data_IF_218974288692
#
_entry.id   IF_218974288692
#
_cell.length_a   1.000
_cell.length_b   1.000
_cell.length_c   1.000
_cell.angle_alpha   90.00
_cell.angle_beta   90.00
_cell.angle_gamma   90.00
#
_symmetry.space_group_name_H-M   'P 1'
#
loop_
_entity.id
_entity.type
_entity.pdbx_description
1 polymer ?
#
# COMPACT_ATOMS: atom_id res chain seq x y z
N UNK A 1 -22.79 -8.00 -12.81
CA UNK A 1 -21.62 -8.34 -14.04
C UNK A 1 -20.48 -8.62 -12.98
N UNK A 2 -19.72 -9.72 -12.73
CA UNK A 2 -18.00 -9.49 -11.94
C UNK A 2 -17.07 -8.69 -12.64
N UNK A 3 -16.65 -7.74 -12.25
CA UNK A 3 -15.84 -6.88 -12.19
C UNK A 3 -14.21 -7.34 -11.25
N UNK A 4 -12.90 -7.42 -11.95
CA UNK A 4 -11.81 -7.40 -11.33
C UNK A 4 -10.86 -6.36 -11.32
N UNK A 5 -10.60 -6.29 -10.04
CA UNK A 5 -10.07 -4.97 -9.71
C UNK A 5 -8.35 -5.32 -8.87
N UNK A 6 -7.47 -4.65 -9.48
CA UNK A 6 -5.79 -5.04 -9.21
C UNK A 6 -5.51 -3.42 -8.75
N UNK A 7 -5.23 -3.72 -7.54
CA UNK A 7 -4.85 -2.37 -6.51
C UNK A 7 -3.11 -2.65 -6.54
N UNK A 8 -2.44 -1.82 -7.31
CA UNK A 8 -1.19 -1.90 -7.15
C UNK A 8 -0.24 -1.03 -5.42
N UNK A 9 0.15 -1.08 -4.82
CA UNK A 9 0.43 -0.82 -3.73
C UNK A 9 1.67 -0.16 -3.39
N UNK A 10 2.64 0.51 -3.65
CA UNK A 10 4.09 1.34 -3.63
C UNK A 10 4.00 1.67 -2.08
N UNK A 11 5.50 1.19 -0.89
CA UNK A 11 5.71 1.75 0.02
C UNK A 11 6.99 1.50 0.48
N UNK A 12 7.38 2.37 1.08
CA UNK A 12 8.52 2.22 2.02
C UNK A 12 8.14 2.23 3.07
N UNK A 13 9.29 1.21 4.45
CA UNK A 13 8.72 1.56 5.99
C UNK A 13 9.36 2.74 6.65
N UNK A 14 10.36 3.34 5.91
CA UNK A 14 10.69 4.71 6.51
C UNK A 14 9.36 5.95 6.13
N UNK A 15 8.62 5.47 5.71
CA UNK A 15 7.58 6.47 5.47
C UNK A 15 6.05 6.31 6.63
N UNK A 16 6.44 7.09 7.48
CA UNK A 16 4.82 7.18 8.46
C UNK A 16 3.22 7.13 7.50
N UNK A 17 3.31 8.05 6.24
CA UNK A 17 2.40 8.14 5.75
C UNK A 17 1.82 6.89 5.16
N UNK A 18 2.80 5.86 4.30
CA UNK A 18 2.48 4.44 3.86
C UNK A 18 2.12 3.33 5.47
N UNK A 19 2.24 4.16 5.89
CA UNK A 19 1.82 2.76 7.69
C UNK A 19 0.03 3.12 7.68
N UNK A 20 -0.03 4.56 7.73
CA UNK A 20 -1.36 5.28 7.81
C UNK A 20 -2.30 4.81 6.75
N UNK A 21 -1.66 4.75 5.25
CA UNK A 21 -2.24 5.03 3.57
C UNK A 21 -2.78 3.15 4.05
N UNK A 22 -2.02 2.17 4.58
CA UNK A 22 -2.22 1.15 4.57
C UNK A 22 -3.43 0.57 5.04
N UNK A 23 -3.16 1.06 6.73
CA UNK A 23 -4.77 1.05 7.62
C UNK A 23 -6.12 1.50 6.99
N UNK A 24 -5.79 2.66 5.86
CA UNK A 24 -7.37 3.41 5.36
C UNK A 24 -7.31 2.66 4.04
N UNK A 25 -6.78 1.78 3.35
CA UNK A 25 -6.75 1.28 2.23
C UNK A 25 -7.22 -0.41 3.26
N UNK A 26 -7.33 -0.67 3.71
CA UNK A 26 -7.67 -1.94 4.21
C UNK A 26 -8.91 -1.75 5.21
N UNK A 27 -9.56 -0.66 5.58
CA UNK A 27 -11.05 -0.24 5.98
C UNK A 27 -11.65 -0.33 4.86
N UNK A 28 -10.93 0.81 3.56
CA UNK A 28 -11.66 0.83 2.47
C UNK A 28 -12.33 -0.39 1.82
N UNK A 29 -11.14 -1.42 1.52
CA UNK A 29 -11.51 -2.50 0.80
C UNK A 29 -12.25 -3.61 1.68
N UNK A 30 -12.49 -3.47 3.21
CA UNK A 30 -13.63 -4.25 3.85
C UNK A 30 -14.87 -3.52 3.49
N UNK A 31 -15.38 -1.86 3.25
CA UNK A 31 -16.33 -1.30 3.14
C UNK A 31 -16.88 -1.95 1.24
N UNK A 32 -15.74 -1.70 0.77
CA UNK A 32 -15.91 -2.05 -0.75
C UNK A 32 -16.49 -3.77 -1.16
N UNK A 33 -16.01 -4.95 -0.22
CA UNK A 33 -16.72 -6.04 -0.12
C UNK A 33 -17.84 -6.04 0.36
N UNK A 34 -18.36 -5.05 1.16
CA UNK A 34 -19.83 -5.05 1.70
C UNK A 34 -20.95 -4.82 0.61
N UNK A 35 -20.01 -3.27 -0.10
CA UNK A 35 -21.35 -2.83 -1.29
C UNK A 35 -21.10 -3.78 -2.38
N UNK A 36 -20.18 -4.20 -2.78
CA UNK A 36 -20.02 -4.85 -4.41
C UNK A 36 -19.22 -6.11 -4.01
N UNK A 37 -20.18 -6.99 -3.55
CA UNK A 37 -19.61 -8.44 -3.26
C UNK A 37 -19.37 -9.30 -4.78
N UNK A 38 -19.77 -8.93 -5.54
CA UNK A 38 -19.23 -9.63 -7.00
C UNK A 38 -18.02 -9.25 -7.38
N UNK A 39 -17.23 -7.94 -6.54
CA UNK A 39 -15.56 -7.91 -7.00
C UNK A 39 -14.65 -8.60 -6.65
N UNK A 40 -14.02 -9.33 -7.68
CA UNK A 40 -12.68 -9.63 -7.70
C UNK A 40 -11.56 -8.59 -7.61
N UNK A 41 -11.18 -8.83 -5.89
CA UNK A 41 -10.50 -8.24 -5.38
C UNK A 41 -8.61 -8.92 -5.07
N UNK A 42 -7.91 -7.65 -6.17
CA UNK A 42 -6.02 -8.74 -5.90
C UNK A 42 -5.25 -6.95 -5.66
N UNK A 43 -5.01 -7.42 -4.55
CA UNK A 43 -3.82 -6.54 -4.13
C UNK A 43 -2.54 -7.07 -4.18
N UNK A 44 -1.42 -6.15 -4.38
CA UNK A 44 0.19 -6.06 -5.03
C UNK A 44 0.99 -5.39 -4.44
N UNK A 45 1.70 -5.80 -3.47
CA UNK A 45 2.57 -4.45 -2.67
C UNK A 45 3.77 -4.49 -3.41
N UNK A 46 4.49 -3.60 -3.53
CA UNK A 46 5.77 -3.03 -4.44
C UNK A 46 6.57 -2.43 -3.25
N UNK A 47 7.55 -2.75 -2.65
CA UNK A 47 8.59 -2.07 -1.89
C UNK A 47 9.34 -1.21 -2.63
N UNK A 48 9.21 -0.10 -2.55
CA UNK A 48 10.12 1.19 -3.12
C UNK A 48 11.00 1.75 -1.92
N UNK A 49 12.39 1.82 -2.06
CA UNK A 49 13.26 3.39 -1.67
C UNK A 49 13.12 5.03 -1.70
N UNK A 50 12.20 5.15 -0.76
CA UNK A 50 12.11 6.49 -1.20
C UNK A 50 13.24 7.23 -0.61
N UNK A 51 14.29 6.94 -0.46
CA UNK A 51 16.08 7.82 -0.46
C UNK A 51 16.90 6.72 -1.21
N UNK A 52 16.90 6.64 -2.41
CA UNK A 52 18.16 5.94 -3.49
C UNK A 52 19.25 6.69 -3.30
N UNK A 53 19.48 7.43 -2.63
CA UNK A 53 20.57 8.00 -2.50
C UNK A 53 21.01 7.66 -0.88
N UNK A 54 20.39 7.42 0.04
CA UNK A 54 21.07 6.97 0.72
C UNK A 54 21.92 5.84 1.00
N UNK A 55 23.36 6.14 1.84
CA UNK A 55 24.12 5.39 1.68
C UNK A 55 23.80 3.97 2.42
N UNK A 56 25.01 3.09 2.05
CA UNK A 56 23.96 1.69 2.53
C UNK A 56 24.28 1.21 4.34
N UNK A 57 25.40 2.20 4.57
CA UNK A 57 25.57 2.89 6.13
C UNK A 57 24.59 3.08 6.80
N UNK A 58 23.69 3.83 6.25
CA UNK A 58 22.60 4.63 6.40
C UNK A 58 23.55 6.14 7.04
N UNK A 59 22.79 6.70 7.44
CA UNK A 59 22.92 8.51 7.81
C UNK A 59 22.14 8.59 9.31
N UNK A 60 22.97 9.42 10.03
CA UNK A 60 22.12 10.17 11.17
C UNK A 60 21.15 10.75 11.12
N UNK A 61 19.46 10.42 10.98
CA UNK A 61 18.53 11.73 10.79
C UNK A 61 18.31 13.03 12.24
N UNK A 62 19.59 12.85 12.64
CA UNK A 62 19.74 13.73 13.68
C UNK A 62 19.68 15.32 13.51
#
# INVERSE_FOLDING_TARGET
MSGRLRIDVFFDFICPWCLIGKRQLERALNLLSIQVPNVELKTVWHGVQLLPQLPAQGEPFT
#
